data_IF_496763590477
#
_entry.id   IF_496763590477
#
_cell.length_a   1.000
_cell.length_b   1.000
_cell.length_c   1.000
_cell.angle_alpha   90.00
_cell.angle_beta   90.00
_cell.angle_gamma   90.00
#
_symmetry.space_group_name_H-M   'P 1'
#
loop_
_entity.id
_entity.type
_entity.pdbx_description
1 polymer ?
#
# COMPACT_ATOMS: atom_id res chain seq x y z
N UNK A 1 -21.36 -2.12 -37.83
CA UNK A 1 -21.47 -2.43 -39.71
C UNK A 1 -22.49 -2.17 -40.60
N UNK A 2 -23.79 -3.16 -40.05
CA UNK A 2 -25.16 -2.62 -40.22
C UNK A 2 -25.67 -1.18 -40.12
N UNK A 3 -25.44 -0.33 -39.25
CA UNK A 3 -26.08 1.26 -39.16
C UNK A 3 -24.87 1.71 -40.00
N UNK A 4 -23.91 2.20 -40.46
CA UNK A 4 -22.79 2.84 -41.65
C UNK A 4 -23.59 2.08 -42.92
N UNK A 5 -24.22 0.84 -43.39
CA UNK A 5 -24.43 0.32 -44.61
C UNK A 5 -26.13 1.73 -44.40
N UNK A 6 -26.89 1.34 -43.51
CA UNK A 6 -27.91 1.71 -43.49
C UNK A 6 -28.19 3.19 -43.56
N UNK A 7 -27.20 4.13 -43.24
CA UNK A 7 -27.14 6.02 -43.73
C UNK A 7 -26.52 5.92 -45.49
N UNK A 8 -25.73 4.93 -45.75
CA UNK A 8 -25.21 5.26 -47.04
C UNK A 8 -26.23 4.99 -47.83
N UNK A 9 -27.68 4.19 -48.01
CA UNK A 9 -28.62 3.95 -48.46
C UNK A 9 -29.43 4.55 -48.61
N UNK A 10 -30.02 5.54 -47.19
CA UNK A 10 -30.26 6.75 -46.75
C UNK A 10 -30.02 7.87 -47.66
N UNK A 11 -28.54 7.83 -47.80
CA UNK A 11 -27.66 9.13 -48.90
C UNK A 11 -27.91 9.37 -50.09
N UNK A 12 -27.86 7.64 -50.09
CA UNK A 12 -27.88 7.55 -51.35
C UNK A 12 -29.42 8.45 -52.13
N UNK A 13 -30.40 7.43 -51.35
CA UNK A 13 -31.75 7.32 -51.77
C UNK A 13 -31.51 8.68 -52.08
N UNK A 14 -31.49 9.58 -50.84
CA UNK A 14 -32.59 10.78 -50.85
C UNK A 14 -31.20 12.12 -51.91
N UNK A 15 -30.21 11.01 -52.28
CA UNK A 15 -30.07 12.47 -53.88
C UNK A 15 -30.31 11.64 -54.67
N UNK A 16 -30.39 10.70 -55.23
CA UNK A 16 -31.33 9.80 -56.48
C UNK A 16 -32.70 10.23 -56.43
N UNK A 17 -33.47 10.44 -55.28
CA UNK A 17 -34.78 11.23 -55.47
C UNK A 17 -34.62 12.90 -55.79
N UNK A 18 -34.03 13.25 -55.08
CA UNK A 18 -33.70 15.08 -55.51
C UNK A 18 -33.65 15.03 -56.20
N UNK A 19 -32.60 14.32 -57.23
CA UNK A 19 -32.10 14.40 -58.34
C UNK A 19 -33.00 13.92 -59.41
N UNK A 20 -33.98 13.04 -59.02
CA UNK A 20 -34.94 12.74 -59.73
C UNK A 20 -36.16 13.65 -60.27
N UNK A 21 -36.25 14.55 -58.68
CA UNK A 21 -37.25 15.62 -58.89
C UNK A 21 -36.66 16.46 -59.64
N UNK A 22 -35.36 16.96 -59.66
CA UNK A 22 -35.11 17.75 -60.43
C UNK A 22 -35.14 17.60 -62.13
N UNK A 23 -35.11 16.11 -62.35
CA UNK A 23 -34.97 15.89 -64.14
C UNK A 23 -36.43 15.71 -64.71
N UNK A 24 -37.50 15.01 -63.51
CA UNK A 24 -38.94 14.89 -63.94
C UNK A 24 -39.76 15.97 -64.46
N UNK A 25 -39.31 17.13 -63.34
CA UNK A 25 -40.43 18.54 -63.61
C UNK A 25 -39.51 19.32 -64.90
N UNK A 26 -41.04 19.90 -65.10
CA UNK A 26 -41.11 20.63 -66.42
C UNK A 26 -39.92 22.26 -65.88
N UNK A 27 -39.04 22.48 -66.73
CA UNK A 27 -38.58 23.72 -66.49
C UNK A 27 -38.89 25.05 -66.19
N UNK A 28 -40.89 24.65 -66.41
CA UNK A 28 -41.51 26.31 -66.41
C UNK A 28 -41.42 26.77 -65.28
N UNK A 29 -41.50 25.68 -64.24
CA UNK A 29 -41.99 25.39 -62.80
C UNK A 29 -40.49 25.88 -62.04
N UNK A 30 -39.94 26.67 -62.41
CA UNK A 30 -38.93 27.37 -61.44
C UNK A 30 -38.69 27.22 -59.86
N UNK A 31 -39.64 27.57 -59.20
CA UNK A 31 -40.38 27.68 -58.11
C UNK A 31 -39.50 26.49 -57.58
N UNK A 32 -40.35 25.19 -57.83
CA UNK A 32 -40.12 23.89 -57.18
C UNK A 32 -38.33 23.45 -57.91
N UNK A 33 -37.36 23.72 -59.00
CA UNK A 33 -36.35 23.63 -59.28
C UNK A 33 -35.49 24.07 -58.03
N UNK A 34 -35.79 25.57 -57.38
CA UNK A 34 -35.01 26.36 -56.65
C UNK A 34 -35.17 25.92 -55.51
N UNK A 35 -36.44 25.26 -54.84
CA UNK A 35 -36.87 24.24 -53.79
C UNK A 35 -35.97 23.01 -54.06
N UNK A 36 -35.29 22.01 -54.61
CA UNK A 36 -35.62 20.90 -54.89
C UNK A 36 -33.90 21.53 -54.53
N UNK A 37 -33.15 22.11 -55.26
CA UNK A 37 -31.79 22.47 -55.06
C UNK A 37 -31.46 22.72 -53.48
N UNK A 38 -32.39 23.32 -52.74
CA UNK A 38 -32.06 23.34 -51.61
C UNK A 38 -32.27 22.14 -50.98
N UNK A 39 -33.21 21.34 -51.20
CA UNK A 39 -33.66 19.90 -50.58
C UNK A 39 -31.75 18.97 -50.39
N UNK A 40 -30.79 19.51 -51.63
CA UNK A 40 -29.89 18.69 -51.70
C UNK A 40 -28.34 19.04 -49.85
N UNK A 41 -28.47 20.43 -49.26
CA UNK A 41 -28.59 20.36 -48.45
C UNK A 41 -28.16 19.19 -47.24
N UNK A 42 -29.28 18.55 -47.29
CA UNK A 42 -30.03 17.77 -46.55
C UNK A 42 -28.92 16.17 -46.14
N UNK A 43 -28.72 15.30 -47.56
CA UNK A 43 -27.97 14.59 -47.49
C UNK A 43 -26.47 15.05 -47.06
N UNK A 44 -25.78 16.53 -47.73
CA UNK A 44 -25.06 17.04 -47.58
C UNK A 44 -24.34 16.54 -45.77
N UNK A 45 -25.40 17.51 -45.13
CA UNK A 45 -25.20 17.74 -43.91
C UNK A 45 -25.16 15.99 -43.01
N UNK A 46 -26.41 15.43 -43.46
CA UNK A 46 -26.20 13.99 -43.45
C UNK A 46 -24.81 13.34 -43.31
N UNK A 47 -24.37 13.24 -44.30
CA UNK A 47 -23.14 12.81 -44.30
C UNK A 47 -21.94 13.28 -43.74
N UNK A 48 -21.56 14.55 -43.38
CA UNK A 48 -21.26 15.23 -42.72
C UNK A 48 -21.35 14.81 -41.18
N UNK A 49 -22.23 14.72 -40.72
CA UNK A 49 -22.39 14.00 -39.46
C UNK A 49 -22.11 12.85 -38.93
N UNK A 50 -22.39 11.97 -39.97
CA UNK A 50 -22.42 10.45 -39.91
C UNK A 50 -20.47 9.98 -40.24
N UNK A 51 -20.00 10.63 -41.06
CA UNK A 51 -18.81 10.21 -41.89
C UNK A 51 -17.82 11.42 -41.84
N UNK A 52 -18.17 12.31 -41.10
CA UNK A 52 -16.89 13.71 -40.93
C UNK A 52 -16.58 14.30 -42.42
N UNK A 53 -15.53 14.91 -42.32
CA UNK A 53 -15.06 15.54 -43.59
C UNK A 53 -14.98 14.71 -44.62
N UNK A 54 -14.81 13.49 -44.28
CA UNK A 54 -15.06 12.67 -46.29
C UNK A 54 -16.29 12.26 -46.51
N UNK A 55 -17.33 12.35 -45.48
CA UNK A 55 -18.83 12.14 -46.16
C UNK A 55 -19.10 13.54 -46.48
N UNK A 56 -19.26 14.90 -45.86
CA UNK A 56 -19.28 16.00 -46.33
C UNK A 56 -18.93 16.48 -47.63
N UNK A 57 -17.30 15.93 -47.61
CA UNK A 57 -17.09 16.35 -49.14
C UNK A 57 -17.56 15.76 -50.17
N UNK A 58 -16.98 14.25 -49.98
CA UNK A 58 -18.03 13.65 -51.35
C UNK A 58 -18.95 13.44 -51.41
N UNK A 59 -20.09 13.57 -50.67
CA UNK A 59 -21.48 14.13 -51.22
C UNK A 59 -21.76 15.32 -51.69
N UNK A 60 -21.24 16.52 -51.02
CA UNK A 60 -21.01 17.62 -51.65
C UNK A 60 -20.85 17.89 -52.66
N UNK A 61 -19.52 16.65 -53.41
CA UNK A 61 -19.10 16.65 -55.08
C UNK A 61 -19.90 16.17 -55.56
N UNK A 62 -20.84 14.74 -55.01
CA UNK A 62 -21.79 13.61 -55.78
C UNK A 62 -23.07 15.05 -56.49
N UNK A 63 -23.08 15.44 -55.38
CA UNK A 63 -24.22 16.74 -55.78
C UNK A 63 -23.73 17.59 -56.85
N UNK A 64 -22.55 17.98 -56.84
CA UNK A 64 -22.82 19.12 -57.72
C UNK A 64 -22.13 17.92 -59.11
N UNK A 65 -21.83 16.83 -59.49
CA UNK A 65 -21.84 16.89 -60.71
C UNK A 65 -23.29 15.87 -61.06
N UNK A 66 -24.00 15.36 -60.17
CA UNK A 66 -25.14 15.30 -60.78
C UNK A 66 -25.87 16.58 -60.77
N UNK A 67 -25.61 17.34 -60.66
CA UNK A 67 -26.64 18.98 -60.67
C UNK A 67 -26.09 19.63 -61.86
N UNK A 68 -24.64 19.85 -62.41
CA UNK A 68 -24.06 20.17 -63.42
C UNK A 68 -24.77 19.87 -64.48
N UNK A 69 -24.80 18.37 -64.99
CA UNK A 69 -25.40 18.50 -66.01
C UNK A 69 -27.00 19.09 -66.35
N UNK A 70 -27.71 18.98 -65.51
CA UNK A 70 -28.85 19.83 -65.34
C UNK A 70 -29.04 20.88 -65.02
N UNK A 71 -27.96 21.46 -64.94
CA UNK A 71 -28.06 22.84 -65.21
C UNK A 71 -27.54 23.37 -66.63
N UNK A 72 -26.52 22.64 -67.08
CA UNK A 72 -26.43 23.06 -68.83
C UNK A 72 -27.23 22.93 -69.65
N UNK A 73 -27.82 22.01 -69.48
CA UNK A 73 -29.42 21.24 -70.44
C UNK A 73 -30.27 22.65 -70.34
N UNK A 74 -30.49 23.42 -69.25
CA UNK A 74 -31.32 24.24 -69.14
C UNK A 74 -31.29 25.76 -68.90
N UNK A 75 -30.10 26.10 -68.70
CA UNK A 75 -29.30 27.53 -68.50
C UNK A 75 -28.29 27.59 -69.71
N UNK A 76 -27.77 26.41 -70.67
CA UNK A 76 -26.92 26.41 -71.82
C UNK A 76 -26.63 28.13 -72.42
N UNK A 77 -26.65 29.04 -71.71
CA UNK A 77 -26.62 30.36 -71.98
C UNK A 77 -26.09 31.25 -70.71
N UNK A 78 -24.47 31.75 -70.79
CA UNK A 78 -24.19 32.35 -69.52
C UNK A 78 -24.56 33.73 -69.01
N UNK A 79 -25.99 33.73 -68.64
CA UNK A 79 -26.56 34.75 -67.56
C UNK A 79 -26.26 34.96 -66.25
N UNK A 80 -27.25 35.27 -65.55
CA UNK A 80 -27.39 35.34 -64.45
C UNK A 80 -27.79 34.61 -63.52
N UNK A 81 -28.63 33.59 -63.93
CA UNK A 81 -29.29 32.61 -63.14
C UNK A 81 -28.39 31.49 -63.29
N UNK A 82 -27.65 31.42 -64.41
CA UNK A 82 -26.52 30.17 -64.62
C UNK A 82 -25.60 30.78 -63.35
N UNK A 83 -25.08 31.74 -63.43
CA UNK A 83 -24.09 32.35 -62.14
C UNK A 83 -24.50 31.88 -60.89
N UNK A 84 -25.94 32.18 -60.55
CA UNK A 84 -26.59 32.11 -58.91
C UNK A 84 -26.53 30.65 -58.77
N UNK A 85 -26.16 29.97 -60.17
CA UNK A 85 -26.73 28.17 -59.71
C UNK A 85 -25.44 27.50 -59.70
N UNK A 86 -24.57 28.44 -60.35
CA UNK A 86 -22.64 28.15 -59.81
C UNK A 86 -22.33 28.45 -58.67
N UNK A 87 -22.85 29.91 -58.11
CA UNK A 87 -22.71 30.20 -56.50
C UNK A 87 -23.38 29.01 -56.05
N UNK A 88 -24.81 28.73 -55.58
CA UNK A 88 -25.41 27.66 -55.06
C UNK A 88 -24.62 26.12 -54.95
N UNK A 89 -23.92 25.78 -55.96
CA UNK A 89 -22.72 24.54 -56.12
C UNK A 89 -22.04 24.62 -55.33
N UNK A 90 -21.42 26.15 -55.26
CA UNK A 90 -19.74 26.20 -55.05
C UNK A 90 -20.56 26.26 -52.92
N UNK A 91 -21.57 26.72 -52.51
CA UNK A 91 -22.32 26.50 -51.69
C UNK A 91 -22.18 25.27 -51.06
N UNK A 92 -22.42 24.15 -51.77
CA UNK A 92 -23.11 22.77 -51.34
C UNK A 92 -21.42 22.41 -51.00
N UNK A 93 -20.67 22.70 -51.76
CA UNK A 93 -18.95 22.06 -51.05
C UNK A 93 -18.61 22.60 -49.77
N UNK A 94 -18.88 24.15 -50.03
CA UNK A 94 -18.51 24.76 -48.67
C UNK A 94 -19.01 24.55 -47.10
N UNK A 95 -20.48 24.16 -47.56
CA UNK A 95 -21.52 23.52 -46.49
C UNK A 95 -20.95 22.14 -46.02
N UNK A 96 -20.36 21.41 -46.92
CA UNK A 96 -20.25 20.10 -46.50
C UNK A 96 -18.63 20.13 -46.31
N UNK A 97 -17.72 20.98 -46.30
CA UNK A 97 -16.38 21.42 -46.12
C UNK A 97 -16.99 21.79 -44.61
N UNK A 98 -17.51 22.36 -44.05
CA UNK A 98 -17.66 23.07 -42.88
C UNK A 98 -18.23 22.30 -42.04
N UNK A 99 -19.21 21.79 -42.03
CA UNK A 99 -20.00 20.74 -41.32
C UNK A 99 -19.29 19.46 -41.11
N UNK A 100 -18.75 19.42 -42.23
CA UNK A 100 -18.05 18.12 -42.15
C UNK A 100 -16.62 18.04 -40.77
N UNK A 101 -15.96 19.24 -40.89
CA UNK A 101 -14.57 20.18 -40.41
C UNK A 101 -15.07 20.15 -39.12
N UNK A 102 -16.49 20.52 -38.45
CA UNK A 102 -17.00 20.90 -37.21
C UNK A 102 -17.21 19.54 -36.73
N UNK A 103 -17.67 18.66 -37.18
CA UNK A 103 -17.92 17.56 -37.00
C UNK A 103 -16.83 16.59 -36.34
N UNK A 104 -16.08 16.73 -37.28
CA UNK A 104 -14.44 15.66 -37.06
C UNK A 104 -13.48 16.60 -36.09
N UNK A 105 -13.79 17.91 -36.08
CA UNK A 105 -13.05 18.48 -34.74
C UNK A 105 -14.01 18.18 -33.79
N UNK A 106 -14.96 18.12 -33.05
CA UNK A 106 -15.97 17.85 -31.88
C UNK A 106 -15.62 16.36 -31.63
N UNK A 107 -15.04 15.33 -32.76
CA UNK A 107 -15.32 13.92 -33.01
C UNK A 107 -13.95 13.82 -32.20
N UNK A 108 -12.59 14.62 -32.83
CA UNK A 108 -11.59 14.60 -32.25
C UNK A 108 -11.22 15.22 -30.47
N UNK A 109 -12.10 16.33 -30.39
CA UNK A 109 -12.33 16.89 -29.52
C UNK A 109 -12.81 15.78 -28.06
N UNK A 110 -13.56 15.21 -28.33
CA UNK A 110 -14.30 14.11 -27.65
C UNK A 110 -13.46 12.92 -27.41
N UNK A 111 -12.81 12.13 -28.40
CA UNK A 111 -11.88 11.24 -27.88
C UNK A 111 -11.10 11.50 -27.41
N UNK A 112 -10.11 12.68 -27.18
CA UNK A 112 -8.94 13.47 -26.49
C UNK A 112 -9.86 14.01 -25.43
N UNK A 113 -10.34 13.80 -24.76
CA UNK A 113 -11.16 14.26 -23.41
C UNK A 113 -11.39 12.98 -22.61
N UNK A 114 -11.59 11.49 -23.69
CA UNK A 114 -12.51 10.48 -23.09
C UNK A 114 -10.73 9.85 -23.03
N UNK A 115 -9.62 10.04 -23.70
CA UNK A 115 -8.22 9.44 -23.42
C UNK A 115 -7.37 10.18 -22.63
N UNK A 116 -7.45 11.29 -22.08
CA UNK A 116 -7.45 12.26 -20.79
C UNK A 116 -7.93 12.04 -19.63
N UNK A 117 -9.50 11.50 -19.44
CA UNK A 117 -10.47 11.23 -18.09
C UNK A 117 -9.31 9.73 -18.22
N UNK A 118 -9.67 8.91 -18.88
CA UNK A 118 -8.57 7.14 -18.94
C UNK A 118 -7.25 7.33 -18.39
N UNK A 119 -6.29 8.22 -18.58
CA UNK A 119 -5.25 8.45 -17.96
C UNK A 119 -5.43 9.04 -16.95
N UNK A 120 -6.29 10.02 -16.41
CA UNK A 120 -6.39 10.47 -15.14
C UNK A 120 -6.59 9.08 -13.83
N UNK A 121 -7.72 8.40 -14.45
CA UNK A 121 -8.42 7.66 -13.96
C UNK A 121 -7.32 6.45 -13.12
N UNK A 122 -6.66 5.96 -14.55
CA UNK A 122 -5.41 5.31 -14.40
C UNK A 122 -4.34 5.57 -13.25
N UNK A 123 -3.81 6.95 -13.40
CA UNK A 123 -3.20 7.73 -12.60
C UNK A 123 -3.32 7.77 -10.83
N UNK A 124 -4.77 7.84 -10.98
CA UNK A 124 -5.24 7.92 -9.42
C UNK A 124 -5.58 6.29 -9.26
N UNK A 125 -5.58 5.84 -9.88
CA UNK A 125 -6.04 3.84 -9.37
C UNK A 125 -4.23 3.62 -8.76
N UNK A 126 -3.34 4.13 -9.85
CA UNK A 126 -1.77 3.78 -9.64
C UNK A 126 -1.54 4.25 -8.62
N UNK A 127 -1.54 5.74 -7.68
CA UNK A 127 -1.41 5.98 -6.86
C UNK A 127 -2.09 5.21 -5.70
N UNK A 128 -3.58 5.18 -5.62
CA UNK A 128 -3.84 4.68 -4.61
C UNK A 128 -3.66 3.36 -4.45
N UNK A 129 -3.10 2.66 -5.23
CA UNK A 129 -2.41 1.03 -4.96
C UNK A 129 -1.29 1.13 -4.14
N UNK A 130 -0.13 2.21 -4.79
CA UNK A 130 1.04 2.03 -4.07
C UNK A 130 0.80 2.60 -2.66
N UNK A 131 -0.20 3.61 -2.35
CA UNK A 131 -0.76 3.84 -0.85
C UNK A 131 -1.22 2.56 -0.48
N UNK A 132 -2.20 2.06 -1.21
CA UNK A 132 -2.61 0.50 0.03
C UNK A 132 -1.48 -0.72 -0.11
N UNK A 133 -0.02 -0.52 -0.82
CA UNK A 133 0.71 -1.43 -0.77
C UNK A 133 1.64 -1.37 -0.14
N UNK A 134 1.85 0.07 0.71
CA UNK A 134 2.80 0.28 1.82
C UNK A 134 2.72 -0.92 3.16
N UNK A 135 3.91 -1.30 3.97
CA UNK A 135 3.19 -1.72 4.74
C UNK A 135 3.23 -1.53 5.88
N UNK A 136 4.33 -0.10 6.40
CA UNK A 136 3.37 0.67 7.09
C UNK A 136 2.48 1.52 6.63
N UNK A 137 1.51 2.06 7.87
CA UNK A 137 0.25 2.73 8.46
C UNK A 137 0.58 4.17 7.72
N UNK A 138 -0.55 4.62 6.78
CA UNK A 138 -0.26 5.90 5.93
C UNK A 138 -1.41 6.71 6.37
N UNK A 139 -1.86 7.71 6.87
CA UNK A 139 -3.18 8.34 6.93
C UNK A 139 -2.67 10.18 6.84
N UNK A 140 -3.45 10.27 5.94
CA UNK A 140 -3.19 11.70 4.85
C UNK A 140 -4.46 12.50 6.02
N UNK A 141 -4.06 13.61 6.08
CA UNK A 141 -4.76 15.00 6.28
C UNK A 141 -4.77 16.09 5.67
N UNK A 142 -6.08 16.99 5.68
CA UNK A 142 -5.87 18.12 5.05
C UNK A 142 -5.62 19.53 6.38
N UNK A 143 -5.89 20.41 5.77
CA UNK A 143 -5.14 21.63 6.71
C UNK A 143 -5.81 21.92 7.37
N UNK A 144 -6.90 21.69 7.73
CA UNK A 144 -7.49 21.60 9.06
C UNK A 144 -7.60 20.09 9.81
N UNK A 145 -6.80 19.85 9.49
CA UNK A 145 -6.62 18.71 10.52
C UNK A 145 -7.37 16.87 10.16
N UNK A 146 -7.98 17.51 9.11
CA UNK A 146 -9.24 16.68 9.34
C UNK A 146 -8.50 15.22 8.36
N UNK A 147 -9.11 13.62 8.40
CA UNK A 147 -8.14 12.59 8.18
C UNK A 147 -9.29 12.25 6.49
N UNK A 148 -8.20 12.51 5.34
CA UNK A 148 -8.30 12.72 3.35
C UNK A 148 -8.10 11.25 3.59
N UNK A 149 -7.64 10.13 3.96
CA UNK A 149 -7.71 9.22 3.40
C UNK A 149 -6.95 8.23 3.98
N UNK A 150 -6.47 6.99 4.23
CA UNK A 150 -5.77 5.93 5.24
C UNK A 150 -5.30 4.55 4.49
N UNK A 151 -4.30 4.10 4.51
CA UNK A 151 -3.99 2.85 3.81
C UNK A 151 -4.62 2.03 4.74
N UNK A 152 -4.65 0.03 3.92
CA UNK A 152 -5.05 -0.70 4.52
C UNK A 152 -4.34 -1.21 5.52
N UNK A 153 -3.48 -0.77 5.54
CA UNK A 153 -2.35 -1.53 7.22
C UNK A 153 -3.03 -0.41 8.08
N UNK A 154 -3.32 0.82 8.30
CA UNK A 154 -3.84 1.10 9.61
C UNK A 154 -5.06 0.71 9.82
N UNK A 155 -6.00 -0.23 8.94
CA UNK A 155 -7.51 -0.95 9.10
C UNK A 155 -6.90 -2.15 9.78
N UNK A 156 -5.65 -2.40 9.45
CA UNK A 156 -5.70 -3.88 9.93
C UNK A 156 -4.85 -3.60 11.25
N UNK A 157 -4.10 -2.77 11.63
CA UNK A 157 -3.66 -2.51 12.85
C UNK A 157 -4.67 -1.65 13.93
N UNK A 158 -5.36 -1.02 13.44
CA UNK A 158 -6.49 0.20 14.09
C UNK A 158 -7.40 -0.58 14.14
N UNK A 159 -7.92 -1.54 13.50
CA UNK A 159 -9.70 -1.60 13.06
C UNK A 159 -10.55 -0.58 12.11
N UNK A 160 -11.22 -0.68 12.93
CA UNK A 160 -12.73 -0.22 12.38
C UNK A 160 -12.62 1.39 12.21
N UNK A 161 -12.96 2.57 11.30
CA UNK A 161 -13.71 3.82 11.33
C UNK A 161 -13.67 4.44 12.58
N UNK A 162 -14.20 3.84 13.83
CA UNK A 162 -14.16 4.42 14.69
C UNK A 162 -13.41 4.50 15.42
N UNK A 163 -12.39 3.25 15.50
CA UNK A 163 -11.58 2.88 16.20
C UNK A 163 -10.21 4.09 15.82
N UNK A 164 -10.01 3.72 14.26
CA UNK A 164 -9.44 4.85 13.55
C UNK A 164 -9.50 6.40 14.36
N UNK A 165 -10.66 6.48 14.56
CA UNK A 165 -10.98 8.33 14.81
C UNK A 165 -10.70 8.39 16.02
N UNK A 166 -10.78 7.66 17.31
CA UNK A 166 -10.15 7.38 18.65
C UNK A 166 -8.98 7.66 18.36
N UNK A 167 -8.44 7.22 17.48
CA UNK A 167 -6.72 7.03 17.36
C UNK A 167 -6.47 8.18 17.34
N UNK A 168 -6.83 9.07 16.11
CA UNK A 168 -6.14 10.20 15.76
C UNK A 168 -6.68 11.67 17.24
N UNK A 169 -7.82 11.35 17.83
CA UNK A 169 -8.17 11.93 18.68
C UNK A 169 -7.67 12.09 20.07
N UNK A 170 -6.15 11.28 20.07
CA UNK A 170 -5.35 11.62 20.98
C UNK A 170 -4.75 12.66 21.38
N UNK A 171 -4.39 13.66 21.86
CA UNK A 171 -3.78 14.68 22.64
C UNK A 171 -2.62 14.74 21.61
N UNK A 172 -1.88 13.48 21.75
CA UNK A 172 0.17 13.42 21.39
C UNK A 172 -0.54 13.64 19.51
N UNK A 173 -1.51 12.97 19.16
CA UNK A 173 -1.64 12.89 17.47
C UNK A 173 -2.09 14.21 17.22
N UNK A 174 -3.25 14.91 18.01
CA UNK A 174 -3.61 16.06 17.28
C UNK A 174 -2.73 17.10 17.51
N UNK A 175 -1.54 17.43 18.67
CA UNK A 175 -0.86 18.31 18.82
C UNK A 175 0.30 18.12 17.86
N UNK A 176 0.65 17.27 17.40
CA UNK A 176 1.84 16.99 16.25
C UNK A 176 1.36 16.91 15.05
N UNK A 177 0.15 16.42 14.65
CA UNK A 177 -0.78 16.75 13.15
C UNK A 177 -0.65 18.65 13.20
N UNK A 178 -0.94 19.48 14.47
CA UNK A 178 -1.61 21.18 14.43
C UNK A 178 -0.03 21.84 14.15
N UNK A 179 1.26 21.37 15.18
CA UNK A 179 3.06 21.45 14.81
C UNK A 179 3.05 21.81 13.46
N UNK A 180 2.79 20.32 12.57
CA UNK A 180 3.21 20.29 11.68
C UNK A 180 2.43 20.92 10.42
N UNK A 181 1.44 21.44 10.47
CA UNK A 181 0.17 22.09 9.61
C UNK A 181 0.74 23.55 10.24
N UNK A 182 1.05 24.13 11.30
CA UNK A 182 1.32 25.71 11.79
C UNK A 182 2.53 26.01 11.24
N UNK A 183 3.16 24.88 11.29
CA UNK A 183 5.16 24.89 10.52
C UNK A 183 5.60 25.53 11.86
N UNK A 184 5.27 24.78 13.23
CA UNK A 184 5.93 24.99 14.10
C UNK A 184 7.40 24.02 14.18
N UNK A 185 7.39 23.07 13.66
CA UNK A 185 7.79 22.06 13.33
C UNK A 185 8.31 21.21 11.71
N UNK A 186 9.29 20.44 11.31
CA UNK A 186 9.00 19.99 9.73
C UNK A 186 9.04 19.17 9.97
N UNK A 187 8.98 18.02 11.00
CA UNK A 187 9.13 16.63 11.28
C UNK A 187 8.31 16.39 12.63
N UNK A 188 7.59 15.82 13.01
CA UNK A 188 6.96 15.58 14.31
C UNK A 188 7.31 14.00 14.58
N UNK A 189 8.18 13.12 15.51
CA UNK A 189 8.33 12.02 16.32
C UNK A 189 7.65 11.54 17.09
N UNK A 190 6.76 10.45 17.39
CA UNK A 190 6.28 10.36 18.42
C UNK A 190 6.17 8.64 18.70
N UNK A 191 6.56 8.19 19.80
CA UNK A 191 6.57 6.77 19.81
C UNK A 191 5.81 6.37 21.61
N UNK A 192 4.59 4.97 21.01
CA UNK A 192 3.39 4.76 21.77
C UNK A 192 3.10 3.52 21.84
N UNK A 193 2.81 2.86 23.46
CA UNK A 193 2.49 2.20 23.16
C UNK A 193 0.56 1.69 23.60
N UNK A 194 0.74 0.56 22.46
CA UNK A 194 -1.35 0.79 21.64
C UNK A 194 -1.23 -0.52 22.32
N UNK A 195 -2.46 -0.70 22.23
CA UNK A 195 -3.09 -1.97 22.39
C UNK A 195 -4.08 -1.97 20.66
N UNK A 196 -3.35 -3.15 20.24
CA UNK A 196 -3.80 -3.56 18.80
C UNK A 196 -5.46 -3.72 18.84
N UNK A 197 -6.33 -4.02 17.80
CA UNK A 197 -7.46 -4.67 17.19
C UNK A 197 -7.31 -5.91 17.96
N UNK A 198 -6.67 -6.91 17.85
CA UNK A 198 -6.33 -7.93 18.70
C UNK A 198 -5.93 -8.32 19.97
N UNK A 199 -6.19 -7.03 20.64
CA UNK A 199 -5.90 -6.93 22.46
C UNK A 199 -3.98 -7.09 22.36
N UNK A 200 -3.65 -7.24 21.42
CA UNK A 200 -1.63 -7.01 21.59
C UNK A 200 -1.27 -5.90 21.64
N UNK A 201 -0.17 -6.06 22.73
CA UNK A 201 0.55 -5.02 22.85
C UNK A 201 2.06 -4.87 22.27
N UNK A 202 1.30 -3.31 20.94
CA UNK A 202 2.18 -2.80 19.75
C UNK A 202 2.86 -1.68 20.25
N UNK A 203 4.44 -1.39 19.56
CA UNK A 203 4.81 -0.38 19.95
C UNK A 203 4.90 0.36 18.64
N UNK A 204 4.39 1.16 18.30
CA UNK A 204 3.88 1.65 17.48
C UNK A 204 5.08 3.59 17.12
N UNK A 205 5.65 3.88 16.32
CA UNK A 205 6.89 4.38 15.93
C UNK A 205 5.93 5.18 14.82
N UNK A 206 5.64 6.47 15.36
CA UNK A 206 4.82 7.37 14.59
C UNK A 206 5.73 8.61 13.73
N UNK A 207 5.93 9.10 12.35
CA UNK A 207 6.18 10.31 11.89
C UNK A 207 5.36 10.95 10.99
N UNK A 208 4.91 11.98 11.51
CA UNK A 208 4.36 13.22 10.76
C UNK A 208 5.36 14.20 10.20
N UNK A 209 4.71 14.16 8.56
CA UNK A 209 5.59 15.32 7.77
C UNK A 209 4.17 16.12 6.99
N UNK A 210 4.41 17.18 6.70
CA UNK A 210 3.90 18.05 6.05
C UNK A 210 3.62 17.61 4.57
N UNK A 211 2.47 18.15 4.31
CA UNK A 211 2.11 17.91 2.93
C UNK A 211 2.24 19.39 2.04
N UNK A 212 3.23 19.30 1.30
CA UNK A 212 3.63 20.41 0.18
C UNK A 212 3.19 20.71 -0.43
N UNK A 213 2.82 21.63 -1.28
CA UNK A 213 2.32 21.54 -3.06
C UNK A 213 4.10 22.30 -3.68
N UNK A 214 3.85 22.85 -5.28
CA UNK A 214 4.70 23.22 -5.85
C UNK A 214 5.17 24.34 -5.10
N UNK A 215 4.59 24.82 -4.87
CA UNK A 215 5.07 26.67 -4.37
C UNK A 215 5.52 26.26 -2.95
N UNK A 216 5.27 25.38 -1.79
CA UNK A 216 6.11 25.10 -0.70
C UNK A 216 4.84 25.54 0.31
N UNK A 217 3.53 25.99 -0.32
CA UNK A 217 2.57 26.15 0.56
C UNK A 217 1.83 24.54 1.10
N UNK A 218 1.91 23.99 2.63
CA UNK A 218 1.32 23.81 3.32
C UNK A 218 0.21 23.26 2.79
N UNK A 219 -0.40 21.73 2.44
CA UNK A 219 -1.77 21.69 2.20
C UNK A 219 -2.55 21.35 2.95
N UNK A 220 -1.77 20.10 3.84
CA UNK A 220 -2.09 19.07 5.27
C UNK A 220 -0.71 18.32 6.16
N UNK A 221 -1.03 17.09 6.16
CA UNK A 221 -0.20 16.70 6.94
C UNK A 221 -0.34 14.67 6.79
N UNK A 222 1.01 14.22 6.19
CA UNK A 222 0.99 12.42 6.23
C UNK A 222 1.36 12.29 7.65
N UNK A 223 0.99 11.38 8.22
CA UNK A 223 1.15 10.74 9.56
C UNK A 223 1.75 9.31 8.80
N UNK A 224 2.43 8.78 8.97
CA UNK A 224 3.59 7.20 9.11
C UNK A 224 3.37 6.77 10.32
N UNK A 225 2.87 5.74 10.06
CA UNK A 225 2.67 4.69 11.65
C UNK A 225 3.71 2.86 10.94
N UNK A 226 4.70 2.95 12.36
CA UNK A 226 5.64 1.61 11.80
C UNK A 226 5.62 0.84 13.21
N UNK A 227 4.93 -0.33 13.01
CA UNK A 227 5.27 -1.24 14.28
C UNK A 227 6.12 -1.65 13.85
N UNK A 228 7.00 -1.40 15.94
CA UNK A 228 8.52 -1.75 15.76
C UNK A 228 8.37 -2.60 16.97
N UNK A 229 7.53 -3.83 17.14
CA UNK A 229 7.38 -4.42 18.36
C UNK A 229 7.87 -5.66 18.03
N UNK A 230 8.55 -6.28 17.37
CA UNK A 230 9.06 -7.62 16.90
C UNK A 230 10.76 -7.06 16.93
N UNK A 231 10.80 -5.97 16.60
CA UNK A 231 12.68 -5.06 16.93
C UNK A 231 12.53 -5.03 17.98
N UNK A 232 11.57 -4.14 18.97
CA UNK A 232 11.66 -3.52 20.18
C UNK A 232 11.91 -5.48 21.23
N UNK A 233 11.25 -6.54 20.58
CA UNK A 233 11.72 -7.38 22.04
C UNK A 233 12.68 -8.22 21.74
N UNK A 234 13.27 -7.97 20.27
CA UNK A 234 14.40 -8.36 19.33
C UNK A 234 15.77 -7.44 20.64
N UNK A 235 15.67 -6.67 20.62
CA UNK A 235 16.49 -5.43 21.02
C UNK A 235 16.83 -5.57 22.48
N UNK A 236 15.23 -5.75 23.34
CA UNK A 236 15.46 -5.94 24.63
C UNK A 236 16.08 -7.50 24.94
N UNK A 237 16.16 -8.63 24.37
CA UNK A 237 16.26 -9.74 24.59
C UNK A 237 17.61 -9.58 24.30
N UNK A 238 18.49 -8.97 23.12
CA UNK A 238 19.86 -8.84 22.64
C UNK A 238 20.35 -7.97 24.11
N UNK A 239 19.57 -7.03 24.46
CA UNK A 239 20.51 -6.42 25.72
C UNK A 239 20.39 -7.04 27.16
N UNK A 240 19.63 -7.86 27.67
CA UNK A 240 19.53 -8.79 28.28
C UNK A 240 20.18 -10.22 28.34
N UNK A 241 20.78 -10.48 27.44
CA UNK A 241 21.84 -11.12 27.38
C UNK A 241 23.20 -10.59 27.45
N UNK A 242 23.57 -9.58 26.65
CA UNK A 242 24.36 -9.06 27.26
C UNK A 242 24.71 -8.57 28.75
N UNK A 243 23.46 -7.84 28.96
CA UNK A 243 24.02 -7.91 30.85
C UNK A 243 24.47 -9.18 31.38
N UNK A 244 23.74 -10.62 30.76
CA UNK A 244 23.92 -11.53 31.45
C UNK A 244 25.72 -12.42 30.87
N UNK A 245 25.79 -11.75 29.91
CA UNK A 245 27.00 -12.07 29.59
C UNK A 245 28.23 -11.52 30.32
N UNK A 246 27.95 -9.97 30.43
CA UNK A 246 28.89 -9.00 31.34
C UNK A 246 28.50 -9.58 33.01
N UNK A 247 27.60 -9.75 33.55
CA UNK A 247 27.95 -10.84 34.83
C UNK A 247 28.67 -11.77 34.84
N UNK A 248 28.49 -12.51 33.91
CA UNK A 248 29.12 -14.10 34.27
C UNK A 248 30.40 -13.89 33.92
N UNK A 249 31.49 -12.87 33.01
CA UNK A 249 32.59 -12.28 33.28
C UNK A 249 32.66 -12.11 34.53
N UNK A 250 32.29 -11.04 35.11
CA UNK A 250 32.47 -10.19 36.76
C UNK A 250 32.51 -11.56 37.61
N UNK A 251 30.90 -12.20 37.31
CA UNK A 251 31.05 -13.31 38.70
C UNK A 251 32.49 -14.66 38.08
N UNK A 252 32.69 -15.01 37.48
CA UNK A 252 34.10 -15.83 36.87
C UNK A 252 34.88 -15.48 37.43
N UNK A 253 35.51 -14.32 37.33
CA UNK A 253 36.82 -13.05 38.27
C UNK A 253 36.36 -13.52 39.82
N UNK A 254 35.23 -12.81 40.03
CA UNK A 254 34.94 -12.59 41.47
C UNK A 254 35.28 -13.87 42.15
N UNK A 255 34.32 -15.03 41.44
CA UNK A 255 34.16 -16.72 42.41
C UNK A 255 35.32 -16.76 42.56
N UNK A 256 36.83 -16.86 41.87
CA UNK A 256 38.03 -17.85 41.69
C UNK A 256 38.56 -16.46 42.69
N UNK A 257 38.33 -15.29 43.04
CA UNK A 257 39.12 -14.48 43.99
C UNK A 257 38.36 -14.78 45.00
N UNK A 258 37.30 -14.87 45.51
CA UNK A 258 36.91 -15.80 46.50
C UNK A 258 36.58 -17.14 47.20
N UNK A 259 36.73 -17.84 46.11
CA UNK A 259 37.03 -19.31 46.30
C UNK A 259 38.58 -19.87 46.93
N UNK A 260 39.31 -18.52 46.32
CA UNK A 260 40.80 -18.73 47.18
C UNK A 260 41.07 -18.73 48.56
N UNK A 261 40.05 -17.78 49.26
CA UNK A 261 40.47 -17.30 50.52
C UNK A 261 39.36 -18.69 51.36
N UNK A 262 38.15 -18.94 50.73
CA UNK A 262 37.26 -19.81 51.27
C UNK A 262 38.40 -21.10 51.50
N UNK A 263 38.75 -21.06 50.43
CA UNK A 263 39.85 -22.80 50.36
C UNK A 263 40.55 -22.71 51.67
N UNK A 264 41.60 -21.65 51.12
CA UNK A 264 42.21 -21.89 52.60
C UNK A 264 41.64 -21.81 54.15
N UNK A 265 40.73 -21.24 54.18
CA UNK A 265 39.77 -21.53 55.95
C UNK A 265 39.45 -22.65 55.74
N UNK A 266 39.36 -22.95 54.89
CA UNK A 266 38.23 -24.83 55.00
C UNK A 266 39.61 -25.64 55.26
N UNK A 267 40.98 -25.34 54.34
CA UNK A 267 42.26 -26.08 55.05
C UNK A 267 42.74 -26.12 56.36
N UNK A 268 42.57 -24.43 56.69
CA UNK A 268 42.96 -24.46 58.77
C UNK A 268 42.48 -24.84 59.37
N UNK A 269 40.82 -24.57 58.63
CA UNK A 269 39.63 -25.36 59.16
C UNK A 269 39.47 -26.56 59.53
N UNK A 270 39.77 -27.73 58.65
CA UNK A 270 40.12 -28.82 59.02
C UNK A 270 41.69 -29.89 59.53
N UNK A 271 42.72 -28.93 59.80
CA UNK A 271 43.68 -29.06 60.17
C UNK A 271 43.25 -28.82 61.50
N UNK A 272 42.86 -27.95 61.71
CA UNK A 272 42.31 -27.72 63.84
C UNK A 272 41.28 -28.79 64.06
N UNK A 273 40.82 -28.72 63.00
CA UNK A 273 39.75 -29.87 63.44
C UNK A 273 40.50 -31.30 63.77
N UNK A 274 41.72 -31.96 63.51
CA UNK A 274 42.16 -32.98 63.11
C UNK A 274 43.13 -33.61 64.84
N UNK A 275 43.41 -31.80 64.63
CA UNK A 275 44.75 -31.73 66.00
C UNK A 275 43.87 -31.30 67.27
N UNK A 276 42.81 -31.12 67.45
CA UNK A 276 42.02 -30.61 68.83
C UNK A 276 40.98 -31.61 69.07
N UNK A 277 40.90 -32.12 70.62
CA UNK A 277 40.20 -33.02 70.83
C UNK A 277 38.85 -32.55 71.41
N UNK A 278 39.22 -31.25 71.79
CA UNK A 278 37.41 -30.36 72.09
C UNK A 278 36.30 -30.87 71.56
N UNK A 279 35.33 -31.60 72.10
CA UNK A 279 33.99 -31.34 71.05
C UNK A 279 33.38 -30.23 70.74
N UNK A 280 33.49 -28.86 71.70
CA UNK A 280 32.49 -27.93 71.56
C UNK A 280 33.34 -26.64 70.36
N UNK A 281 34.76 -26.98 69.70
CA UNK A 281 35.92 -26.53 69.24
C UNK A 281 34.94 -27.29 67.97
N UNK A 282 34.74 -28.61 67.67
CA UNK A 282 34.91 -29.20 66.67
C UNK A 282 33.42 -28.88 65.86
N UNK A 283 33.06 -28.79 66.89
CA UNK A 283 31.26 -28.27 66.23
C UNK A 283 31.08 -27.10 65.36
N UNK A 284 32.27 -25.94 66.25
CA UNK A 284 32.07 -24.88 65.52
C UNK A 284 32.40 -25.16 64.20
N UNK A 285 34.05 -25.50 64.36
CA UNK A 285 34.68 -25.75 62.49
C UNK A 285 33.74 -26.29 61.81
N UNK A 286 33.01 -27.32 62.18
CA UNK A 286 31.73 -28.22 61.13
C UNK A 286 31.01 -27.13 60.92
N UNK A 287 29.88 -26.11 61.78
CA UNK A 287 29.79 -25.11 61.00
C UNK A 287 30.08 -23.83 60.20
N UNK A 288 31.14 -24.11 60.37
CA UNK A 288 32.42 -23.09 59.20
C UNK A 288 32.80 -23.76 58.35
N UNK A 289 33.47 -25.17 58.06
CA UNK A 289 33.14 -25.78 56.96
C UNK A 289 31.35 -25.56 56.14
N UNK A 290 30.67 -26.10 57.06
CA UNK A 290 29.07 -26.23 56.28
C UNK A 290 28.96 -24.93 55.45
N UNK A 291 29.44 -23.82 56.44
CA UNK A 291 29.08 -22.37 55.54
C UNK A 291 30.10 -22.01 54.46
N UNK A 292 31.15 -22.81 54.45
CA UNK A 292 31.94 -22.38 53.57
C UNK A 292 31.39 -23.27 52.57
N UNK A 293 30.53 -24.55 52.25
CA UNK A 293 30.22 -25.09 51.43
C UNK A 293 29.02 -24.59 50.96
N UNK A 294 28.09 -23.94 51.73
CA UNK A 294 26.92 -22.93 51.25
C UNK A 294 27.66 -21.76 49.91
N UNK A 295 28.38 -21.10 50.42
CA UNK A 295 28.66 -19.90 50.02
C UNK A 295 29.41 -20.34 48.54
N UNK A 296 30.07 -21.43 48.24
CA UNK A 296 30.60 -22.17 47.50
C UNK A 296 29.39 -22.68 46.44
N UNK A 297 28.30 -23.56 46.90
CA UNK A 297 27.46 -23.01 46.15
C UNK A 297 26.64 -21.73 45.75
N UNK A 298 26.23 -21.29 46.28
CA UNK A 298 25.82 -19.75 45.92
C UNK A 298 26.69 -19.05 44.78
N UNK A 299 27.85 -19.19 44.61
CA UNK A 299 28.62 -18.57 43.65
C UNK A 299 28.22 -19.73 42.55
N UNK A 300 28.21 -20.93 42.19
CA UNK A 300 27.81 -21.63 41.37
C UNK A 300 26.59 -21.33 40.86
N UNK A 301 25.86 -21.27 41.48
CA UNK A 301 24.76 -20.69 40.90
C UNK A 301 24.75 -19.71 40.43
N UNK A 302 25.35 -18.80 40.50
CA UNK A 302 25.53 -17.83 39.90
C UNK A 302 26.05 -17.41 38.58
N UNK A 303 27.05 -18.36 38.79
CA UNK A 303 28.28 -18.55 37.30
C UNK A 303 27.44 -19.50 36.05
N UNK A 304 26.22 -20.67 36.86
CA UNK A 304 25.27 -21.09 36.08
C UNK A 304 24.53 -20.37 35.70
N UNK A 305 23.96 -19.53 36.12
CA UNK A 305 22.78 -18.26 36.11
C UNK A 305 23.21 -17.66 34.18
N UNK A 306 24.88 -17.46 34.49
CA UNK A 306 25.38 -16.50 33.74
C UNK A 306 26.29 -16.69 32.19
N UNK A 307 26.31 -18.48 32.42
CA UNK A 307 26.74 -18.76 31.36
C UNK A 307 25.64 -18.72 29.71
N UNK A 308 26.10 -18.30 28.86
CA UNK A 308 25.29 -18.96 27.64
C UNK A 308 25.30 -20.07 27.59
N UNK A 309 23.96 -20.88 27.98
CA UNK A 309 23.57 -22.09 27.73
C UNK A 309 23.88 -22.55 26.13
N UNK A 310 24.58 -23.50 25.62
CA UNK A 310 25.18 -23.85 24.68
C UNK A 310 24.04 -25.06 24.44
N UNK A 311 22.92 -25.53 24.02
CA UNK A 311 22.61 -26.41 24.39
C UNK A 311 22.92 -27.24 22.93
N UNK A 312 23.67 -28.62 23.61
CA UNK A 312 24.03 -29.40 22.32
C UNK A 312 23.36 -30.02 22.22
N UNK A 313 22.71 -30.33 21.07
CA UNK A 313 21.53 -31.01 20.54
C UNK A 313 22.48 -32.64 20.43
N UNK A 314 21.64 -33.54 21.00
CA UNK A 314 22.28 -35.10 20.53
C UNK A 314 21.31 -36.14 20.30
N UNK A 315 21.73 -36.91 19.93
CA UNK A 315 20.70 -37.96 19.56
C UNK A 315 21.14 -38.99 20.77
N UNK A 316 19.79 -39.16 21.56
CA UNK A 316 20.17 -39.78 23.39
C UNK A 316 18.73 -40.89 23.34
N UNK A 317 19.16 -42.61 23.55
CA UNK A 317 17.87 -42.99 23.99
C UNK A 317 17.69 -42.73 25.69
N UNK A 318 16.55 -42.33 25.43
CA UNK A 318 15.88 -42.01 26.66
C UNK A 318 15.81 -43.44 28.06
N UNK A 319 15.83 -44.30 27.50
CA UNK A 319 15.52 -45.53 28.59
C UNK A 319 16.92 -45.69 29.23
N UNK A 320 18.10 -45.33 28.56
CA UNK A 320 19.72 -44.98 28.95
C UNK A 320 19.28 -44.13 29.96
N UNK A 321 19.45 -42.90 29.38
CA UNK A 321 19.25 -41.72 30.31
C UNK A 321 18.71 -41.70 31.22
N UNK A 322 17.29 -42.24 31.46
CA UNK A 322 16.38 -42.49 32.72
C UNK A 322 16.67 -44.06 33.76
N UNK A 323 17.39 -44.72 33.00
CA UNK A 323 18.22 -45.69 33.81
C UNK A 323 19.59 -44.77 34.67
N UNK A 324 20.11 -43.82 33.87
CA UNK A 324 21.46 -43.12 35.00
C UNK A 324 20.47 -42.71 35.91
N UNK A 325 19.61 -41.60 35.12
CA UNK A 325 18.62 -40.88 36.76
C UNK A 325 18.00 -41.30 37.58
N UNK A 326 18.11 -42.64 37.34
CA UNK A 326 17.09 -43.57 38.65
C UNK A 326 18.12 -44.11 39.26
N UNK A 327 19.21 -44.72 39.06
CA UNK A 327 20.53 -44.94 39.53
C UNK A 327 21.34 -43.80 41.01
N UNK A 328 21.36 -42.60 40.46
CA UNK A 328 21.95 -41.51 41.09
C UNK A 328 20.09 -40.94 41.81
N UNK A 329 19.29 -41.03 41.66
CA UNK A 329 18.25 -40.66 42.72
C UNK A 329 17.48 -41.95 43.43
N UNK A 330 17.58 -43.10 43.07
CA UNK A 330 17.84 -44.27 43.81
C UNK A 330 18.06 -43.73 45.62
N UNK A 331 19.62 -43.64 45.28
CA UNK A 331 20.43 -42.90 46.74
C UNK A 331 19.46 -41.90 47.88
N UNK A 332 19.02 -41.29 46.89
CA UNK A 332 18.25 -39.82 47.31
C UNK A 332 16.75 -40.16 47.93
N UNK A 333 16.21 -41.02 47.20
CA UNK A 333 14.65 -41.19 47.49
C UNK A 333 14.41 -42.33 48.57
N UNK A 334 15.67 -43.03 48.69
CA UNK A 334 15.70 -44.19 49.71
C UNK A 334 15.89 -43.75 51.43
N UNK A 335 16.52 -42.60 51.60
CA UNK A 335 17.03 -41.61 52.58
C UNK A 335 15.32 -41.13 52.97
N UNK A 336 14.50 -40.70 52.15
CA UNK A 336 13.15 -39.85 52.11
C UNK A 336 12.12 -40.60 52.48
N UNK A 337 12.35 -42.38 52.16
CA UNK A 337 11.39 -43.72 52.32
C UNK A 337 10.58 -43.57 50.91
N UNK A 338 10.91 -42.92 49.82
CA UNK A 338 10.12 -42.79 48.52
C UNK A 338 10.11 -44.20 47.75
N UNK A 339 9.42 -44.41 47.76
CA UNK A 339 9.55 -45.96 46.44
C UNK A 339 9.43 -45.69 44.89
N UNK A 340 10.35 -45.34 44.56
CA UNK A 340 10.81 -45.65 42.70
C UNK A 340 10.58 -46.32 41.62
N UNK A 341 9.26 -46.58 41.10
CA UNK A 341 8.96 -47.46 40.15
C UNK A 341 9.20 -47.70 39.04
N UNK A 342 10.36 -47.60 38.02
CA UNK A 342 11.04 -47.64 36.74
C UNK A 342 10.47 -48.75 36.06
N UNK A 343 10.07 -48.86 35.31
CA UNK A 343 10.48 -50.45 34.23
C UNK A 343 10.48 -49.39 32.88
N UNK A 344 11.51 -50.25 32.36
CA UNK A 344 12.44 -49.59 31.14
C UNK A 344 11.62 -50.16 30.24
N UNK A 345 11.40 -49.45 28.86
CA UNK A 345 10.24 -50.34 27.94
C UNK A 345 11.39 -50.39 26.59
N UNK A 346 11.66 -51.73 26.34
CA UNK A 346 12.64 -52.14 25.20
C UNK A 346 12.48 -51.71 24.13
#
# INVERSE_FOLDING_TARGET
MKENTRWNYLIIFLLLFITGLHYFTQSNLWVLHDFYRRLYYIPIILAAFKFRIQGGFAVSIAVFLLYIPHMIIYFGVFNIELFNQLLESVMFVVVGLITGYLVEQDYRRGKELEYQIIKLTNLENYTNNILQSIDSGVMAFDINGQLRSVNRQIIKVLGTKSEITKFIEQETIIEGINKIIKGTETVVKINLNYIGKEKNDLFLDITIYPIENLAKVKEGAVLVMEDVTTVKKLENQVKRTERLVAIGQLASGIAHEIRNPLGIIKTISQTIKEDVEDVEIKEGLEIIEHEIERANRVIKSLLDFAKPNKMKIQNIDLSELLGEIMMVTQKIASHQKIVLNWRPRR
#
